data_IF_432097916383
#
_entry.id   IF_432097916383
#
_cell.length_a   1.000
_cell.length_b   1.000
_cell.length_c   1.000
_cell.angle_alpha   90.00
_cell.angle_beta   90.00
_cell.angle_gamma   90.00
#
_symmetry.space_group_name_H-M   'P 1'
#
loop_
_entity.id
_entity.type
_entity.pdbx_description
1 polymer ?
#
# COMPACT_ATOMS: atom_id res chain seq x y z
N UNK A 1 3.76 -26.54 -19.89
CA UNK A 1 2.94 -26.99 -21.06
C UNK A 1 2.27 -26.01 -22.09
N UNK A 2 2.85 -24.57 -21.50
CA UNK A 2 2.48 -23.54 -22.51
C UNK A 2 3.64 -23.51 -23.71
N UNK A 3 4.72 -23.58 -23.18
CA UNK A 3 6.18 -23.63 -23.90
C UNK A 3 6.07 -24.19 -25.03
N UNK A 4 5.60 -26.00 -24.66
CA UNK A 4 4.75 -26.96 -25.78
C UNK A 4 4.15 -26.40 -26.97
N UNK A 5 2.95 -25.69 -26.41
CA UNK A 5 1.86 -25.40 -27.49
C UNK A 5 2.68 -23.92 -28.36
N UNK A 6 3.60 -23.60 -27.58
CA UNK A 6 4.24 -22.51 -28.86
C UNK A 6 4.83 -22.55 -29.89
N UNK A 7 5.63 -23.97 -28.78
CA UNK A 7 7.03 -24.62 -30.39
C UNK A 7 5.99 -25.17 -31.44
N UNK A 8 5.23 -26.03 -30.98
CA UNK A 8 3.49 -26.97 -31.77
C UNK A 8 3.40 -25.68 -32.74
N UNK A 9 2.98 -24.64 -32.19
CA UNK A 9 2.85 -23.49 -33.54
C UNK A 9 3.47 -23.31 -34.36
N UNK A 10 4.31 -22.34 -33.80
CA UNK A 10 5.87 -22.36 -34.36
C UNK A 10 6.14 -23.46 -35.54
N UNK A 11 6.17 -24.40 -35.20
CA UNK A 11 6.55 -25.75 -36.33
C UNK A 11 5.06 -25.62 -37.15
N UNK A 12 4.31 -25.35 -36.97
CA UNK A 12 3.13 -25.63 -37.30
C UNK A 12 2.70 -25.00 -38.92
N UNK A 13 3.55 -23.82 -38.54
CA UNK A 13 3.58 -22.25 -39.21
C UNK A 13 4.51 -22.27 -40.85
N UNK A 14 6.13 -22.90 -39.66
CA UNK A 14 7.13 -23.21 -40.75
C UNK A 14 7.55 -24.32 -40.45
N UNK A 15 8.14 -25.36 -40.96
CA UNK A 15 8.79 -26.89 -40.23
C UNK A 15 10.32 -26.06 -39.77
N UNK A 16 10.93 -25.16 -40.62
CA UNK A 16 12.19 -24.55 -39.70
C UNK A 16 12.08 -23.05 -39.23
N UNK A 17 11.82 -22.58 -37.72
CA UNK A 17 11.50 -21.43 -38.13
C UNK A 17 12.96 -20.33 -37.90
N UNK A 18 13.94 -21.30 -37.46
CA UNK A 18 15.43 -20.69 -37.52
C UNK A 18 15.74 -20.00 -39.03
N UNK A 19 15.17 -20.57 -40.08
CA UNK A 19 15.64 -19.90 -41.69
C UNK A 19 14.97 -18.64 -41.93
N UNK A 20 13.55 -18.47 -41.39
CA UNK A 20 12.40 -17.34 -41.26
C UNK A 20 13.02 -16.21 -40.62
N UNK A 21 13.85 -16.46 -39.40
CA UNK A 21 13.58 -15.69 -38.48
C UNK A 21 15.18 -15.54 -37.57
N UNK A 22 16.18 -14.90 -38.60
CA UNK A 22 17.72 -14.79 -38.18
C UNK A 22 18.09 -13.73 -37.13
N UNK A 23 17.90 -14.77 -36.02
CA UNK A 23 18.46 -13.51 -34.54
C UNK A 23 17.36 -12.95 -34.46
N UNK A 24 15.89 -13.24 -34.53
CA UNK A 24 14.81 -12.60 -34.23
C UNK A 24 14.32 -11.49 -35.49
N UNK A 25 14.86 -11.07 -36.29
CA UNK A 25 14.78 -10.63 -37.12
C UNK A 25 13.94 -11.31 -38.63
N UNK A 26 12.80 -10.71 -39.13
CA UNK A 26 12.38 -11.46 -40.14
C UNK A 26 13.60 -11.52 -41.74
N UNK A 27 14.16 -12.66 -42.32
CA UNK A 27 14.50 -12.27 -43.99
C UNK A 27 13.33 -12.80 -45.00
N UNK A 28 13.21 -11.14 -45.25
CA UNK A 28 12.66 -11.12 -46.68
C UNK A 28 12.63 -11.98 -47.98
N UNK A 29 14.13 -12.37 -47.78
CA UNK A 29 14.50 -12.87 -48.79
C UNK A 29 13.89 -14.07 -49.03
N UNK A 30 13.30 -14.99 -47.72
CA UNK A 30 12.60 -16.43 -47.81
C UNK A 30 11.37 -16.72 -48.56
N UNK A 31 10.80 -17.21 -49.12
CA UNK A 31 9.33 -17.34 -49.30
C UNK A 31 8.97 -17.98 -48.37
N UNK A 32 7.49 -17.13 -47.62
CA UNK A 32 6.68 -17.82 -46.96
C UNK A 32 5.54 -17.19 -46.92
N UNK A 33 4.25 -18.10 -46.79
CA UNK A 33 2.66 -17.89 -46.59
C UNK A 33 2.48 -17.11 -45.76
N UNK A 34 3.07 -16.46 -44.86
CA UNK A 34 2.74 -14.96 -43.55
C UNK A 34 3.27 -13.45 -44.43
N UNK A 35 2.51 -12.66 -44.19
CA UNK A 35 2.29 -11.65 -44.47
C UNK A 35 3.50 -10.45 -43.56
N UNK A 36 4.10 -9.83 -43.97
CA UNK A 36 5.51 -9.04 -43.36
C UNK A 36 5.29 -8.89 -41.50
N UNK A 37 3.89 -8.03 -41.66
CA UNK A 37 2.94 -7.98 -40.01
C UNK A 37 3.54 -9.13 -39.37
N UNK A 38 3.13 -10.42 -40.11
CA UNK A 38 2.76 -12.18 -39.22
C UNK A 38 4.00 -12.95 -39.16
N UNK A 39 4.81 -12.26 -40.32
CA UNK A 39 6.35 -12.55 -40.21
C UNK A 39 6.99 -12.31 -38.43
N UNK A 40 7.31 -10.30 -38.64
CA UNK A 40 7.83 -9.98 -37.45
C UNK A 40 7.15 -10.51 -36.01
N UNK A 41 5.36 -10.99 -36.00
CA UNK A 41 5.35 -11.53 -34.77
C UNK A 41 5.64 -13.02 -34.78
N UNK A 42 5.76 -13.87 -35.24
CA UNK A 42 6.33 -14.77 -35.55
C UNK A 42 7.70 -15.02 -35.07
N UNK A 43 8.40 -14.21 -35.83
CA UNK A 43 9.96 -13.95 -35.76
C UNK A 43 10.27 -13.52 -34.23
N UNK A 44 9.31 -12.31 -33.41
CA UNK A 44 9.32 -11.71 -31.99
C UNK A 44 9.08 -13.03 -30.98
N UNK A 45 8.21 -13.90 -31.57
CA UNK A 45 7.75 -15.01 -30.67
C UNK A 45 8.53 -16.31 -30.58
N UNK A 46 9.54 -16.14 -31.99
CA UNK A 46 10.59 -17.63 -31.91
C UNK A 46 11.64 -17.32 -31.03
N UNK A 47 11.95 -16.00 -31.22
CA UNK A 47 13.56 -15.61 -30.64
C UNK A 47 12.82 -15.70 -28.52
N UNK A 48 11.65 -14.67 -28.66
CA UNK A 48 11.27 -15.58 -26.92
C UNK A 48 11.60 -16.36 -26.41
N UNK A 49 11.03 -17.76 -27.24
CA UNK A 49 10.71 -18.93 -27.11
C UNK A 49 12.72 -19.40 -26.95
N UNK A 50 13.18 -18.83 -28.11
CA UNK A 50 14.89 -19.34 -27.91
C UNK A 50 15.57 -18.94 -26.37
N UNK A 51 15.11 -17.09 -26.16
CA UNK A 51 15.81 -16.75 -24.72
C UNK A 51 15.12 -17.45 -23.42
N UNK A 52 13.91 -17.83 -23.87
CA UNK A 52 13.02 -18.61 -22.42
C UNK A 52 13.82 -20.25 -21.90
N UNK A 53 14.48 -20.64 -23.10
CA UNK A 53 14.95 -21.97 -22.86
C UNK A 53 15.70 -22.27 -21.63
N UNK A 54 16.52 -22.04 -21.18
CA UNK A 54 17.24 -21.65 -20.08
C UNK A 54 16.84 -21.48 -18.34
N UNK A 55 15.40 -21.15 -18.82
CA UNK A 55 14.96 -20.88 -17.40
C UNK A 55 14.23 -22.20 -16.80
N UNK A 56 13.68 -22.99 -17.92
CA UNK A 56 13.64 -24.48 -16.99
C UNK A 56 14.54 -24.99 -16.25
N UNK A 57 15.88 -24.82 -16.92
CA UNK A 57 16.90 -26.07 -15.80
C UNK A 57 16.94 -25.04 -14.53
N UNK A 58 16.89 -23.34 -14.38
CA UNK A 58 17.09 -22.83 -13.50
C UNK A 58 16.01 -23.14 -12.18
N UNK A 59 14.47 -23.28 -12.56
CA UNK A 59 13.36 -22.77 -12.06
C UNK A 59 13.56 -24.54 -11.63
N UNK A 60 13.87 -25.15 -12.41
CA UNK A 60 13.78 -27.03 -11.40
C UNK A 60 15.37 -26.83 -10.45
N UNK A 61 16.26 -26.20 -10.61
CA UNK A 61 16.94 -25.92 -9.47
C UNK A 61 16.66 -25.12 -8.55
N UNK A 62 15.72 -24.33 -8.37
CA UNK A 62 15.23 -23.53 -7.40
C UNK A 62 13.85 -23.98 -6.78
N UNK A 63 12.91 -24.85 -7.35
CA UNK A 63 12.05 -25.73 -6.82
C UNK A 63 12.13 -26.04 -5.71
N UNK A 64 13.23 -26.88 -4.80
CA UNK A 64 13.66 -27.65 -4.09
C UNK A 64 13.97 -26.52 -2.68
N UNK A 65 14.59 -25.41 -3.12
CA UNK A 65 15.11 -24.43 -2.55
C UNK A 65 14.11 -23.60 -1.63
N UNK A 66 13.04 -23.69 -2.41
CA UNK A 66 11.33 -22.42 -2.34
C UNK A 66 10.71 -23.44 -0.97
N UNK A 67 11.29 -25.25 -1.22
CA UNK A 67 10.52 -25.92 -0.48
C UNK A 67 11.03 -26.00 0.94
N UNK A 68 12.55 -25.58 1.23
CA UNK A 68 12.82 -25.50 2.47
C UNK A 68 13.34 -24.22 3.28
N UNK A 69 12.39 -23.19 2.27
CA UNK A 69 12.50 -21.57 3.31
C UNK A 69 14.16 -20.75 3.87
N UNK A 70 15.07 -21.80 3.15
CA UNK A 70 16.88 -21.19 3.39
C UNK A 70 17.15 -20.52 2.64
N UNK A 71 17.75 -19.46 3.08
CA UNK A 71 18.78 -18.81 2.19
C UNK A 71 19.84 -19.45 1.61
N UNK A 72 20.26 -19.46 0.37
CA UNK A 72 21.43 -19.80 0.01
C UNK A 72 22.97 -20.05 0.67
N UNK A 73 23.34 -21.17 1.24
CA UNK A 73 24.91 -21.03 1.40
C UNK A 73 25.63 -21.28 0.11
N UNK A 74 26.27 -20.22 0.10
CA UNK A 74 27.07 -20.39 -1.69
C UNK A 74 28.29 -21.86 -1.37
N UNK A 75 28.20 -22.27 -2.70
CA UNK A 75 29.43 -23.41 -2.55
C UNK A 75 29.23 -24.55 -3.00
N UNK A 76 29.94 -25.52 -4.06
CA UNK A 76 30.30 -25.35 -4.98
C UNK A 76 29.91 -26.16 -6.09
N UNK A 77 30.59 -25.98 -7.92
CA UNK A 77 30.01 -26.34 -9.11
C UNK A 77 30.56 -27.79 -8.69
N UNK A 78 29.56 -29.07 -8.56
CA UNK A 78 28.91 -30.15 -8.67
C UNK A 78 28.39 -30.93 -8.95
N UNK A 79 27.74 -31.66 -10.01
CA UNK A 79 27.38 -32.66 -10.46
C UNK A 79 25.39 -32.65 -10.19
N UNK A 80 25.10 -32.00 -11.27
CA UNK A 80 23.61 -32.52 -11.55
C UNK A 80 23.36 -33.98 -11.21
N UNK A 81 22.48 -34.53 -10.34
CA UNK A 81 21.78 -35.49 -10.21
C UNK A 81 20.33 -34.99 -10.49
N UNK A 82 19.73 -35.46 -11.39
CA UNK A 82 18.23 -35.83 -11.64
C UNK A 82 17.37 -36.16 -10.10
N UNK A 83 16.68 -34.59 -9.58
CA UNK A 83 16.16 -34.93 -8.53
C UNK A 83 14.86 -36.05 -8.27
N UNK A 84 14.40 -37.01 -8.16
CA UNK A 84 13.51 -37.85 -8.20
C UNK A 84 12.37 -37.16 -7.79
N UNK A 85 11.59 -37.36 -8.56
CA UNK A 85 10.25 -36.15 -8.45
C UNK A 85 9.28 -36.92 -7.95
N UNK A 86 9.41 -37.65 -6.69
CA UNK A 86 8.14 -38.49 -6.07
C UNK A 86 6.87 -37.64 -4.86
N UNK A 87 7.51 -36.82 -4.53
CA UNK A 87 6.17 -35.98 -3.39
C UNK A 87 6.46 -34.26 -3.94
N UNK A 88 5.24 -34.19 -4.54
CA UNK A 88 5.31 -33.11 -4.11
C UNK A 88 4.64 -32.08 -3.18
N UNK A 89 6.18 -31.74 -2.98
CA UNK A 89 6.03 -31.04 -1.18
C UNK A 89 5.06 -29.62 -1.65
N UNK A 90 3.83 -29.51 -0.91
CA UNK A 90 2.95 -28.65 -0.92
C UNK A 90 3.82 -27.92 0.38
N UNK A 91 4.20 -26.73 0.30
CA UNK A 91 4.55 -25.47 1.23
C UNK A 91 3.36 -25.76 2.54
N UNK A 92 3.70 -26.06 3.85
CA UNK A 92 2.69 -26.31 4.67
C UNK A 92 2.40 -24.86 5.22
N UNK A 93 1.06 -24.87 4.62
CA UNK A 93 0.38 -23.07 4.86
C UNK A 93 -0.30 -24.13 6.20
N UNK A 94 0.35 -23.61 7.49
CA UNK A 94 -0.72 -23.75 8.98
C UNK A 94 -1.45 -22.27 8.67
N UNK A 95 -2.93 -22.17 8.40
CA UNK A 95 -3.35 -21.78 8.93
C UNK A 95 -3.21 -20.13 9.91
N UNK A 96 -3.84 -19.28 10.07
CA UNK A 96 -3.17 -18.31 11.24
C UNK A 96 -4.38 -18.16 11.87
N UNK A 97 -4.61 -18.71 13.11
CA UNK A 97 -5.78 -18.42 13.89
C UNK A 97 -5.96 -17.22 14.16
N UNK A 98 -7.25 -16.91 13.91
CA UNK A 98 -8.46 -15.82 14.11
C UNK A 98 -7.38 -15.08 15.29
N UNK A 99 -6.67 -14.49 15.34
CA UNK A 99 -6.53 -12.73 16.34
C UNK A 99 -7.45 -12.17 15.97
N UNK A 100 -7.77 -11.53 17.26
CA UNK A 100 -8.31 -10.17 17.22
C UNK A 100 -7.28 -8.53 16.55
N UNK A 101 -8.17 -8.32 15.85
CA UNK A 101 -7.29 -6.98 15.97
C UNK A 101 -6.11 -5.97 16.53
N UNK A 102 -4.78 -6.16 15.88
CA UNK A 102 -4.03 -5.74 16.79
C UNK A 102 -3.75 -4.38 17.04
N UNK A 103 -3.96 -4.45 18.48
CA UNK A 103 -3.92 -2.77 19.20
C UNK A 103 -2.39 -2.14 18.78
N UNK A 104 -2.81 -0.44 18.73
CA UNK A 104 -1.73 0.02 18.50
C UNK A 104 -0.11 -0.29 19.01
N UNK A 105 0.78 -0.32 18.89
CA UNK A 105 2.23 -0.74 19.19
C UNK A 105 2.56 0.27 20.31
N UNK A 106 2.86 -0.27 21.59
CA UNK A 106 2.76 0.85 22.34
C UNK A 106 4.74 0.71 22.10
N UNK A 107 5.15 2.27 21.84
CA UNK A 107 6.62 2.36 22.24
C UNK A 107 7.33 2.89 23.07
N UNK A 108 8.05 2.17 23.78
CA UNK A 108 8.92 2.59 25.02
C UNK A 108 9.12 0.91 25.75
N UNK A 109 8.07 0.28 25.04
CA UNK A 109 7.95 -1.17 26.29
C UNK A 109 8.08 -2.10 25.31
N UNK A 110 9.21 -2.73 25.68
CA UNK A 110 9.91 -4.21 24.73
C UNK A 110 8.55 -5.18 24.69
N UNK A 111 7.76 -5.21 23.59
CA UNK A 111 7.34 -5.91 22.71
C UNK A 111 6.89 -7.34 23.57
N UNK A 112 5.94 -7.71 23.97
CA UNK A 112 5.68 -9.00 24.20
C UNK A 112 6.25 -10.17 22.86
N UNK A 113 7.33 -10.77 23.69
CA UNK A 113 7.58 -12.22 22.85
C UNK A 113 6.19 -12.86 22.16
N UNK A 114 6.21 -13.59 21.07
CA UNK A 114 5.33 -13.89 20.26
C UNK A 114 5.04 -15.15 21.60
N UNK A 115 3.52 -15.87 21.15
CA UNK A 115 3.54 -17.07 22.25
C UNK A 115 4.59 -18.48 21.92
N UNK A 116 4.70 -18.39 23.40
CA UNK A 116 5.43 -19.25 23.35
C UNK A 116 5.89 -20.72 22.38
N UNK A 117 6.58 -20.91 21.14
CA UNK A 117 6.13 -22.06 20.34
C UNK A 117 5.39 -21.89 19.05
N UNK A 118 4.64 -20.61 18.86
CA UNK A 118 4.27 -19.78 17.57
C UNK A 118 5.43 -19.00 16.81
N UNK A 119 5.55 -20.20 16.04
CA UNK A 119 6.44 -19.24 14.60
C UNK A 119 5.39 -18.79 13.58
N UNK A 120 5.03 -17.67 13.34
CA UNK A 120 3.74 -17.17 12.21
C UNK A 120 4.74 -17.38 11.03
N UNK A 121 3.66 -18.11 10.08
CA UNK A 121 3.76 -18.31 8.88
C UNK A 121 4.52 -17.37 8.01
N UNK A 122 5.88 -18.01 7.46
CA UNK A 122 6.47 -16.73 6.91
C UNK A 122 5.88 -16.92 5.42
N UNK A 123 5.15 -15.68 4.99
CA UNK A 123 5.30 -15.41 3.74
C UNK A 123 6.62 -15.33 3.13
N UNK A 124 6.34 -16.08 1.86
CA UNK A 124 7.16 -15.83 0.81
C UNK A 124 7.80 -14.85 0.47
N UNK A 125 8.73 -14.15 0.49
CA UNK A 125 9.63 -13.30 -0.80
C UNK A 125 10.28 -13.66 -1.68
N UNK A 126 9.17 -14.45 -2.74
CA UNK A 126 9.47 -14.95 -4.14
C UNK A 126 10.18 -13.41 -4.65
N UNK A 127 11.09 -13.24 -4.96
CA UNK A 127 11.79 -12.63 -5.98
C UNK A 127 12.50 -13.72 -6.90
N UNK A 128 12.72 -13.10 -8.56
CA UNK A 128 13.34 -13.97 -9.34
C UNK A 128 14.67 -13.73 -9.09
N UNK A 129 15.39 -14.48 -9.48
CA UNK A 129 17.40 -14.32 -9.32
C UNK A 129 17.30 -12.86 -9.99
N UNK A 130 18.16 -12.41 -10.14
CA UNK A 130 18.80 -11.33 -10.93
C UNK A 130 19.29 -12.06 -12.41
N UNK A 131 19.54 -13.08 -12.67
CA UNK A 131 19.75 -13.77 -14.09
C UNK A 131 18.35 -14.27 -14.27
N UNK A 132 17.81 -14.73 -13.62
CA UNK A 132 16.28 -15.48 -14.52
C UNK A 132 15.49 -13.72 -14.63
N UNK A 133 15.43 -12.78 -14.34
CA UNK A 133 15.01 -11.42 -14.07
C UNK A 133 15.69 -11.33 -15.83
N UNK A 134 16.72 -11.04 -15.39
CA UNK A 134 17.99 -10.49 -17.01
C UNK A 134 17.49 -11.38 -18.09
N UNK A 135 16.90 -12.60 -18.15
CA UNK A 135 16.53 -13.70 -19.13
C UNK A 135 15.44 -13.42 -19.39
N UNK A 136 14.08 -13.14 -18.46
CA UNK A 136 12.40 -12.74 -18.55
C UNK A 136 12.59 -11.71 -19.33
N UNK A 137 12.99 -10.38 -18.74
CA UNK A 137 13.39 -9.18 -19.14
C UNK A 137 13.91 -9.09 -20.94
N UNK A 138 14.83 -9.69 -21.03
CA UNK A 138 15.48 -10.25 -22.82
C UNK A 138 14.06 -10.88 -23.38
N UNK A 139 13.42 -11.95 -23.08
CA UNK A 139 12.49 -12.63 -23.65
C UNK A 139 11.23 -11.91 -23.81
N UNK A 140 11.10 -10.64 -23.29
CA UNK A 140 9.70 -10.08 -23.11
C UNK A 140 9.62 -8.60 -24.14
N UNK A 141 10.85 -8.34 -24.12
CA UNK A 141 11.53 -7.22 -25.15
C UNK A 141 10.88 -7.45 -26.06
N UNK A 142 11.23 -8.35 -27.07
CA UNK A 142 10.48 -8.64 -28.51
C UNK A 142 9.07 -8.85 -28.82
N UNK A 143 8.52 -9.93 -27.97
CA UNK A 143 7.12 -9.37 -27.33
C UNK A 143 6.34 -7.99 -27.63
N UNK A 144 6.75 -6.97 -26.69
CA UNK A 144 6.42 -5.78 -26.10
C UNK A 144 6.32 -4.98 -27.66
N UNK A 145 7.57 -5.65 -28.50
CA UNK A 145 7.64 -4.35 -29.62
C UNK A 145 6.72 -4.91 -31.08
N UNK A 146 5.88 -5.90 -30.72
CA UNK A 146 5.16 -6.25 -31.61
C UNK A 146 3.52 -6.34 -31.43
N UNK A 147 3.09 -6.32 -30.34
CA UNK A 147 1.97 -5.95 -29.23
C UNK A 147 0.84 -4.75 -30.37
N UNK A 148 1.27 -3.81 -30.69
CA UNK A 148 0.63 -2.81 -31.71
C UNK A 148 0.33 -3.21 -32.98
N UNK A 149 0.83 -4.70 -33.93
CA UNK A 149 0.51 -5.07 -34.92
C UNK A 149 -0.82 -5.79 -34.72
N UNK A 150 -0.90 -6.48 -33.04
CA UNK A 150 -2.57 -6.89 -33.42
C UNK A 150 -3.62 -5.92 -33.59
N UNK A 151 -4.59 -6.02 -34.29
CA UNK A 151 -5.39 -5.62 -34.70
C UNK A 151 -6.85 -4.89 -33.57
N UNK A 152 -7.36 -4.18 -33.28
CA UNK A 152 -8.14 -3.86 -32.02
C UNK A 152 -8.69 -4.74 -31.22
N UNK A 153 -9.47 -5.86 -32.49
CA UNK A 153 -10.21 -6.63 -31.91
C UNK A 153 -9.58 -7.84 -31.15
N UNK A 154 -8.35 -8.05 -31.37
CA UNK A 154 -7.24 -8.99 -30.61
C UNK A 154 -6.14 -8.22 -29.83
N UNK A 155 -6.49 -6.89 -29.42
CA UNK A 155 -5.80 -6.68 -28.77
C UNK A 155 -4.83 -7.02 -27.79
N UNK A 156 -4.07 -7.44 -27.60
CA UNK A 156 -3.34 -8.11 -26.44
C UNK A 156 -2.79 -6.86 -25.21
N UNK A 157 -2.96 -6.99 -24.19
CA UNK A 157 -2.54 -5.99 -22.78
C UNK A 157 -1.26 -6.80 -22.28
N UNK A 158 -0.43 -6.05 -21.91
CA UNK A 158 0.56 -6.39 -21.21
C UNK A 158 0.06 -6.81 -19.62
N UNK A 159 0.47 -8.03 -19.15
CA UNK A 159 0.08 -8.48 -18.02
C UNK A 159 0.21 -7.58 -16.79
N UNK A 160 1.45 -7.20 -16.71
CA UNK A 160 1.54 -5.69 -16.30
C UNK A 160 0.93 -4.68 -15.89
N UNK A 161 0.31 -4.13 -17.12
CA UNK A 161 -0.04 -3.08 -17.40
C UNK A 161 -1.56 -3.56 -17.40
N UNK A 162 -2.11 -4.30 -17.12
CA UNK A 162 -3.33 -5.27 -16.82
C UNK A 162 -3.58 -4.88 -15.53
N UNK A 163 -2.89 -5.90 -14.79
CA UNK A 163 -2.55 -5.65 -13.04
C UNK A 163 -2.99 -4.40 -12.61
N UNK A 164 -1.95 -3.40 -13.47
CA UNK A 164 -2.56 -1.71 -12.97
C UNK A 164 -3.41 -1.26 -12.95
N UNK A 165 -4.20 -1.55 -14.66
CA UNK A 165 -5.48 -1.52 -14.82
C UNK A 165 -6.36 -1.91 -14.07
N UNK A 166 -6.47 -3.24 -13.28
CA UNK A 166 -7.19 -3.55 -13.05
C UNK A 166 -7.06 -2.90 -11.12
N UNK A 167 -6.05 -3.05 -10.91
CA UNK A 167 -6.02 -2.33 -9.28
C UNK A 167 -5.90 -0.74 -9.29
N UNK A 168 -5.88 -0.08 -10.15
CA UNK A 168 -6.64 0.71 -10.64
C UNK A 168 -8.02 1.27 -10.59
N UNK A 169 -8.91 0.01 -11.13
CA UNK A 169 -10.11 -0.17 -10.89
C UNK A 169 -10.49 -0.10 -9.32
N UNK A 170 -9.32 -1.22 -9.26
CA UNK A 170 -10.23 -1.84 -8.00
C UNK A 170 -9.98 -0.48 -6.60
N UNK A 171 -8.82 0.32 -6.40
CA UNK A 171 -8.48 0.76 -5.83
C UNK A 171 -8.22 2.49 -5.96
N UNK A 172 -8.06 3.32 -7.03
CA UNK A 172 -8.08 4.51 -7.51
C UNK A 172 -9.47 5.16 -7.99
N UNK A 173 -9.36 6.48 -7.34
CA UNK A 173 -10.42 7.42 -7.85
C UNK A 173 -10.32 7.33 -9.71
N UNK A 174 -11.63 7.39 -10.36
CA UNK A 174 -11.58 7.63 -11.88
C UNK A 174 -11.78 8.80 -12.08
N UNK A 175 -11.63 9.21 -13.22
CA UNK A 175 -11.23 10.79 -13.61
C UNK A 175 -12.53 10.92 -13.98
N UNK A 176 -13.33 9.95 -14.01
CA UNK A 176 -15.42 10.95 -14.05
C UNK A 176 -15.34 11.84 -12.91
N UNK A 177 -14.89 10.76 -11.86
CA UNK A 177 -15.32 11.48 -10.34
C UNK A 177 -14.59 12.64 -9.76
N UNK A 178 -13.46 12.67 -10.66
CA UNK A 178 -12.58 14.48 -10.61
C UNK A 178 -13.15 15.51 -11.07
N UNK A 179 -13.49 15.32 -12.65
CA UNK A 179 -14.22 15.92 -13.28
C UNK A 179 -15.64 16.44 -12.60
N UNK A 180 -16.19 15.66 -12.54
CA UNK A 180 -17.83 15.63 -11.94
C UNK A 180 -17.84 16.66 -10.79
N UNK A 181 -16.63 16.65 -10.33
CA UNK A 181 -16.09 17.52 -8.73
C UNK A 181 -15.85 19.04 -8.53
N UNK A 182 -14.94 18.76 -10.29
CA UNK A 182 -14.28 19.88 -10.47
C UNK A 182 -14.44 21.30 -10.37
N UNK A 183 -15.45 21.49 -10.05
CA UNK A 183 -16.13 23.23 -9.44
C UNK A 183 -15.41 23.57 -7.86
N UNK A 184 -15.88 22.59 -7.41
CA UNK A 184 -15.31 22.33 -6.16
C UNK A 184 -13.99 22.15 -5.91
N UNK A 185 -13.08 21.48 -6.48
CA UNK A 185 -11.72 21.14 -6.26
C UNK A 185 -10.91 22.21 -7.33
N UNK A 186 -11.57 23.34 -7.59
CA UNK A 186 -11.10 24.54 -7.89
C UNK A 186 -10.38 25.54 -6.24
N UNK A 187 -11.53 25.21 -5.13
CA UNK A 187 -11.61 25.93 -4.25
C UNK A 187 -10.12 25.62 -3.45
N UNK A 188 -9.39 26.73 -2.66
CA UNK A 188 -8.41 26.39 -2.37
C UNK A 188 -8.65 25.11 -0.54
N UNK A 189 -7.53 24.38 -0.50
CA UNK A 189 -7.30 23.72 0.50
C UNK A 189 -8.86 21.80 0.23
N UNK A 190 -8.91 22.26 -0.65
CA UNK A 190 -9.99 21.37 -0.95
C UNK A 190 -9.45 20.10 -1.64
N UNK A 191 -9.98 18.85 -1.99
CA UNK A 191 -9.83 17.67 -2.91
C UNK A 191 -10.90 16.54 -2.76
N UNK A 192 -10.02 15.75 -3.10
CA UNK A 192 -11.21 14.17 -3.11
C UNK A 192 -10.76 12.91 -2.86
N UNK A 193 -11.12 11.98 -2.44
CA UNK A 193 -10.45 10.87 -1.44
C UNK A 193 -10.81 9.37 -1.84
N UNK A 194 -10.54 8.02 -2.24
CA UNK A 194 -11.35 7.35 -2.40
C UNK A 194 -11.05 6.81 -0.82
N UNK A 195 -12.23 6.48 0.01
CA UNK A 195 -11.76 5.93 1.15
C UNK A 195 -12.79 4.51 1.23
N UNK A 196 -11.31 3.42 1.45
CA UNK A 196 -11.53 2.08 0.97
C UNK A 196 -11.94 1.55 2.14
N UNK A 197 -12.10 0.11 2.67
CA UNK A 197 -12.84 -0.58 3.41
C UNK A 197 -11.38 -1.18 4.00
N UNK A 198 -11.10 -1.21 5.61
CA UNK A 198 -10.13 -1.51 6.36
C UNK A 198 -9.50 -3.25 5.64
N UNK A 199 -10.24 -3.54 5.35
CA UNK A 199 -10.02 -5.19 4.97
C UNK A 199 -8.96 -5.13 3.46
N UNK A 200 -9.34 -3.99 2.89
CA UNK A 200 -8.13 -3.46 1.19
C UNK A 200 -6.62 -3.01 2.00
N UNK A 201 -6.58 -2.62 3.13
CA UNK A 201 -5.19 -2.22 3.59
C UNK A 201 -5.05 -3.44 4.54
N UNK A 202 -5.73 -4.27 5.45
CA UNK A 202 -5.23 -5.66 5.90
C UNK A 202 -4.73 -6.32 5.55
N UNK A 203 -3.79 -7.30 5.96
CA UNK A 203 -3.15 -8.58 5.27
C UNK A 203 -3.63 -9.43 5.78
N UNK A 204 -4.15 -10.15 4.59
CA UNK A 204 -4.56 -11.79 5.27
C UNK A 204 -4.13 -12.60 5.09
N UNK A 205 -3.20 -12.81 6.56
CA UNK A 205 -2.58 -13.80 6.51
C UNK A 205 -2.43 -15.04 6.13
N UNK A 206 -3.62 -15.83 6.24
CA UNK A 206 -4.30 -17.06 4.81
C UNK A 206 -4.11 -17.17 3.37
N UNK A 207 -4.06 -15.76 2.98
CA UNK A 207 -3.83 -15.73 1.53
C UNK A 207 -2.43 -15.45 1.50
N UNK A 208 -2.05 -16.45 0.46
CA UNK A 208 -0.56 -16.53 -0.01
C UNK A 208 -0.55 -15.37 -1.49
N UNK A 209 1.22 -14.29 -0.49
CA UNK A 209 1.01 -13.11 -1.12
C UNK A 209 2.97 -13.48 -1.35
N UNK A 210 3.00 -12.69 -2.44
CA UNK A 210 4.61 -12.38 -2.70
C UNK A 210 4.89 -11.20 -1.84
N UNK A 211 6.14 -11.43 -0.78
CA UNK A 211 6.27 -10.04 0.26
C UNK A 211 6.66 -8.66 -0.33
N UNK A 212 7.60 -9.15 -1.78
CA UNK A 212 8.07 -8.20 -2.48
C UNK A 212 7.21 -7.37 -3.21
N UNK A 213 6.02 -7.64 -3.83
CA UNK A 213 5.47 -7.18 -4.29
C UNK A 213 4.60 -5.85 -3.11
N UNK A 214 4.16 -4.55 -3.32
CA UNK A 214 3.95 -3.28 -2.66
C UNK A 214 2.86 -3.61 -2.19
N UNK A 215 2.20 -3.53 -0.53
CA UNK A 215 1.04 -3.32 -0.23
C UNK A 215 0.09 -2.48 -0.83
N UNK A 216 -1.11 -2.29 -0.32
CA UNK A 216 -2.20 -1.65 -0.92
C UNK A 216 -2.03 -0.54 -0.54
N UNK A 217 -1.60 -0.32 0.77
CA UNK A 217 -1.02 1.10 1.31
C UNK A 217 0.03 2.26 0.84
N UNK A 218 1.13 1.03 0.38
CA UNK A 218 2.23 1.51 -0.71
C UNK A 218 2.03 2.25 -2.00
N UNK A 219 1.14 1.32 -2.74
CA UNK A 219 0.69 1.89 -4.42
C UNK A 219 -0.40 2.74 -4.05
N UNK A 220 -1.11 2.99 -3.46
CA UNK A 220 -2.19 3.49 -2.90
C UNK A 220 -2.33 3.99 -1.37
N UNK A 221 -1.28 5.03 -1.35
CA UNK A 221 -1.39 6.07 -0.02
C UNK A 221 -2.70 6.24 0.63
N UNK A 222 -3.21 6.67 1.17
CA UNK A 222 -3.85 8.27 1.94
C UNK A 222 -3.60 8.90 1.09
N UNK A 223 -4.45 10.33 0.67
CA UNK A 223 -4.03 11.38 -0.11
C UNK A 223 -3.45 12.38 1.10
N UNK A 224 -2.44 13.22 0.27
CA UNK A 224 -2.27 14.09 1.11
C UNK A 224 -3.04 15.42 1.21
N UNK A 225 -3.61 16.18 2.33
CA UNK A 225 -4.13 17.30 2.71
C UNK A 225 -3.48 18.66 2.62
N UNK A 226 -2.14 18.48 2.63
CA UNK A 226 -1.29 19.69 2.03
C UNK A 226 0.05 19.60 1.28
N UNK A 227 0.25 20.15 0.71
CA UNK A 227 1.15 20.44 0.05
C UNK A 227 2.36 19.99 0.92
N UNK A 228 4.03 19.01 0.42
CA UNK A 228 4.65 18.13 1.24
C UNK A 228 5.44 19.88 1.86
N UNK A 229 6.11 19.64 3.03
CA UNK A 229 7.23 20.55 3.31
C UNK A 229 8.69 19.86 4.19
N UNK A 230 9.58 19.78 3.16
CA UNK A 230 10.44 19.02 4.08
C UNK A 230 10.31 17.58 3.65
N UNK A 231 9.77 17.20 2.90
CA UNK A 231 9.57 15.43 2.57
C UNK A 231 8.51 15.10 3.53
N UNK A 232 7.39 15.93 4.36
CA UNK A 232 6.50 15.24 5.03
C UNK A 232 5.26 16.11 4.47
N UNK A 233 4.37 15.39 4.54
CA UNK A 233 2.70 15.41 4.10
C UNK A 233 2.16 15.02 4.87
N UNK A 234 1.27 15.90 5.62
CA UNK A 234 -0.16 15.21 6.62
C UNK A 234 -1.03 14.42 5.83
N UNK A 235 -1.49 13.46 5.85
CA UNK A 235 -2.47 12.35 5.26
C UNK A 235 -4.04 12.72 5.70
N UNK A 236 -4.89 12.13 4.63
CA UNK A 236 -6.48 12.11 5.00
C UNK A 236 -6.49 10.83 5.33
N UNK A 237 -6.24 10.28 6.05
CA UNK A 237 -6.35 8.92 7.27
C UNK A 237 -7.32 8.55 7.46
N UNK A 238 -8.69 7.78 6.50
CA UNK A 238 -9.67 7.59 6.98
C UNK A 238 -9.81 6.24 5.88
N UNK A 239 -10.64 5.42 7.13
CA UNK A 239 -11.14 3.83 6.49
C UNK A 239 -12.35 3.76 6.57
N UNK A 240 -13.13 2.26 6.12
CA UNK A 240 -14.34 1.96 6.49
C UNK A 240 -14.34 0.55 6.89
N UNK A 241 -14.97 0.69 8.22
CA UNK A 241 -15.32 -0.35 9.31
C UNK A 241 -16.19 -0.38 9.49
N UNK A 242 -17.27 -1.93 9.68
CA UNK A 242 -18.45 -1.96 9.92
C UNK A 242 -19.53 -1.03 9.83
N UNK A 243 -19.54 -0.64 8.77
CA UNK A 243 -20.41 0.61 8.53
C UNK A 243 -19.97 2.02 9.41
N UNK A 244 -19.01 2.40 9.60
CA UNK A 244 -18.75 3.79 9.71
C UNK A 244 -17.70 3.69 9.28
N UNK A 245 -16.79 5.47 9.69
CA UNK A 245 -15.75 5.90 9.43
C UNK A 245 -14.77 5.62 10.15
N UNK A 246 -13.31 5.31 9.96
CA UNK A 246 -12.80 5.28 11.26
C UNK A 246 -11.33 5.55 10.64
N UNK A 247 -10.69 6.34 11.61
CA UNK A 247 -9.44 6.51 11.76
C UNK A 247 -8.72 5.45 11.81
N UNK A 248 -7.45 5.01 11.13
CA UNK A 248 -6.65 4.19 11.25
C UNK A 248 -5.55 4.56 12.35
N UNK A 249 -5.27 4.19 13.44
CA UNK A 249 -4.08 4.62 14.84
C UNK A 249 -3.32 3.92 14.22
N UNK A 250 -2.08 4.36 13.19
CA UNK A 250 -0.77 4.10 13.01
C UNK A 250 0.73 5.17 13.72
N UNK A 251 1.34 4.06 13.92
CA UNK A 251 2.60 5.32 15.24
C UNK A 251 1.87 5.74 16.11
N UNK A 252 1.82 7.16 16.15
CA UNK A 252 1.29 7.79 17.34
C UNK A 252 0.33 9.06 16.60
N UNK A 253 -0.20 8.66 15.31
CA UNK A 253 -1.24 9.13 14.79
C UNK A 253 -2.43 8.83 15.28
N UNK A 254 -2.99 10.10 15.68
CA UNK A 254 -4.44 9.82 16.13
C UNK A 254 -5.57 10.88 15.81
N UNK A 255 -6.91 10.82 15.59
CA UNK A 255 -7.88 11.65 15.50
C UNK A 255 -9.14 11.42 16.02
N UNK A 256 -10.06 12.45 15.73
CA UNK A 256 -11.67 12.19 16.03
C UNK A 256 -12.45 12.69 15.24
N UNK A 257 -13.64 12.36 15.20
CA UNK A 257 -14.75 12.97 14.17
C UNK A 257 -16.33 13.43 14.52
N UNK A 258 -17.32 14.09 13.94
CA UNK A 258 -18.40 14.35 14.46
C UNK A 258 -18.83 13.84 12.86
N UNK A 259 -20.05 13.69 12.82
CA UNK A 259 -21.09 14.03 12.36
C UNK A 259 -21.86 15.49 12.55
N UNK A 260 -22.11 16.35 11.75
CA UNK A 260 -22.58 17.66 11.64
C UNK A 260 -23.85 18.04 11.07
N UNK A 261 -23.95 16.81 10.19
CA UNK A 261 -25.69 17.04 9.25
C UNK A 261 -24.84 17.25 8.32
N UNK A 262 -26.53 17.56 7.06
CA UNK A 262 -26.39 17.98 6.39
C UNK A 262 -26.15 19.68 5.76
N UNK A 263 -24.30 19.32 5.93
CA UNK A 263 -24.22 21.14 5.68
C UNK A 263 -23.26 21.10 4.65
N UNK A 264 -23.41 21.73 3.18
CA UNK A 264 -22.55 22.02 1.96
C UNK A 264 -21.04 22.25 2.40
N UNK A 265 -19.77 21.81 2.39
CA UNK A 265 -18.37 21.91 2.48
C UNK A 265 -18.41 23.08 2.40
N UNK A 266 -18.83 24.00 1.11
CA UNK A 266 -18.45 25.27 0.98
C UNK A 266 -19.14 26.36 1.74
N UNK A 267 -20.16 25.79 2.40
CA UNK A 267 -21.47 26.96 3.35
C UNK A 267 -20.11 26.85 4.99
N UNK A 268 -19.03 25.84 5.31
CA UNK A 268 -18.57 26.08 6.13
C UNK A 268 -17.45 27.11 6.62
N UNK A 269 -18.03 27.86 7.32
CA UNK A 269 -17.02 29.28 7.90
C UNK A 269 -16.19 28.89 9.22
N UNK A 270 -15.23 29.06 8.93
CA UNK A 270 -14.90 28.87 10.32
C UNK A 270 -13.77 30.64 10.92
N UNK A 271 -14.63 30.87 11.56
CA UNK A 271 -14.87 32.26 12.31
C UNK A 271 -12.89 31.80 13.67
N UNK A 272 -12.00 32.70 13.42
CA UNK A 272 -11.15 32.59 14.75
C UNK A 272 -11.07 31.51 16.12
N UNK A 273 -12.43 31.78 16.53
CA UNK A 273 -13.32 31.19 17.67
C UNK A 273 -14.45 30.72 17.54
N UNK A 274 -14.74 30.28 16.34
CA UNK A 274 -16.14 29.49 16.72
C UNK A 274 -16.40 28.81 15.34
N UNK A 275 -17.26 28.25 15.13
CA UNK A 275 -17.92 27.03 13.86
C UNK A 275 -19.54 27.15 14.50
N UNK A 276 -19.71 27.89 13.84
CA UNK A 276 -21.20 28.34 14.41
C UNK A 276 -22.53 27.04 14.76
N UNK A 277 -21.94 25.88 14.39
CA UNK A 277 -23.02 24.63 14.02
C UNK A 277 -22.48 23.65 15.37
N UNK A 278 -20.58 23.75 15.66
CA UNK A 278 -21.07 23.42 16.80
C UNK A 278 -21.59 23.85 18.39
N UNK A 279 -21.59 22.73 19.25
CA UNK A 279 -22.07 23.25 20.92
C UNK A 279 -20.45 24.07 21.57
N UNK A 280 -20.53 24.52 23.11
CA UNK A 280 -19.43 24.87 23.37
C UNK A 280 -18.43 23.97 23.67
N UNK A 281 -18.59 22.67 24.52
CA UNK A 281 -17.73 21.54 24.55
C UNK A 281 -17.09 20.81 23.34
N UNK A 282 -17.86 20.96 21.84
CA UNK A 282 -17.53 20.23 20.98
C UNK A 282 -16.44 21.34 20.30
N UNK A 283 -16.87 22.93 20.12
CA UNK A 283 -15.78 23.86 19.91
C UNK A 283 -14.44 23.77 20.92
N UNK A 284 -14.67 23.85 22.20
CA UNK A 284 -13.68 23.54 22.88
C UNK A 284 -12.73 22.22 22.79
N UNK A 285 -13.23 21.24 21.90
CA UNK A 285 -12.68 19.97 21.42
C UNK A 285 -11.80 20.18 20.27
N UNK A 286 -12.58 21.09 19.16
CA UNK A 286 -12.25 20.39 17.69
C UNK A 286 -11.13 22.17 17.61
N UNK A 287 -11.43 23.27 18.34
CA UNK A 287 -10.51 24.41 18.02
C UNK A 287 -9.44 24.50 19.34
N UNK A 288 -9.90 24.23 20.42
CA UNK A 288 -9.16 24.80 21.55
C UNK A 288 -8.37 23.63 22.02
N UNK A 289 -8.45 22.39 21.52
CA UNK A 289 -7.58 21.34 21.81
C UNK A 289 -6.48 21.32 21.67
N UNK A 290 -5.25 21.24 22.70
CA UNK A 290 -4.22 21.37 22.56
C UNK A 290 -3.34 19.63 22.73
N UNK A 291 -2.52 18.81 21.40
CA UNK A 291 -1.95 18.25 21.82
C UNK A 291 -1.09 17.54 23.04
N UNK A 292 -1.11 16.80 23.82
CA UNK A 292 0.36 16.52 25.06
C UNK A 292 1.39 16.63 24.09
N UNK A 293 2.38 16.79 24.44
CA UNK A 293 3.65 16.83 24.14
C UNK A 293 5.05 15.73 24.82
N UNK A 294 4.54 14.88 25.46
CA UNK A 294 5.43 13.68 26.10
C UNK A 294 4.42 12.19 25.32
N UNK A 295 5.96 11.28 25.09
CA UNK A 295 5.12 10.02 24.10
C UNK A 295 4.54 8.97 24.75
N UNK A 296 4.33 8.95 26.28
CA UNK A 296 3.52 8.69 27.29
C UNK A 296 2.11 9.08 27.06
N UNK A 297 1.78 10.71 27.07
CA UNK A 297 0.96 11.25 26.90
C UNK A 297 0.41 10.83 25.88
N UNK A 298 0.79 11.09 24.49
CA UNK A 298 0.29 10.69 23.61
C UNK A 298 -0.27 9.41 23.73
N UNK A 299 0.34 8.50 23.46
CA UNK A 299 0.11 7.09 23.72
C UNK A 299 -1.30 6.74 24.61
N UNK A 300 -1.54 7.40 25.90
CA UNK A 300 -2.42 7.29 26.90
C UNK A 300 -3.71 8.50 25.84
N UNK A 301 -3.46 9.20 24.79
CA UNK A 301 -4.53 9.87 24.46
C UNK A 301 -5.24 9.00 23.50
N UNK A 302 -3.48 8.49 22.69
CA UNK A 302 -4.60 8.17 21.42
C UNK A 302 -5.38 6.78 21.85
N UNK A 303 -5.14 5.84 22.92
CA UNK A 303 -5.98 4.75 23.71
C UNK A 303 -7.55 5.42 24.00
N UNK A 304 -7.47 7.10 24.32
CA UNK A 304 -8.28 7.32 25.38
C UNK A 304 -9.28 7.46 23.88
N UNK A 305 -9.51 7.74 22.81
CA UNK A 305 -9.80 7.94 21.40
C UNK A 305 -9.97 6.73 20.96
N UNK A 306 -9.42 5.34 20.91
CA UNK A 306 -9.39 4.31 20.47
C UNK A 306 -10.63 3.85 21.53
N UNK A 307 -10.39 3.27 22.65
CA UNK A 307 -11.24 2.23 23.50
C UNK A 307 -12.23 3.65 23.94
N UNK A 308 -12.80 4.72 23.89
CA UNK A 308 -13.76 5.27 23.95
C UNK A 308 -14.11 5.08 25.78
N UNK A 309 -12.96 4.52 26.57
CA UNK A 309 -13.35 4.22 27.93
C UNK A 309 -13.13 5.46 28.82
N UNK A 310 -14.19 5.60 29.35
CA UNK A 310 -13.98 7.11 30.49
C UNK A 310 -13.29 6.60 31.79
N UNK A 311 -12.31 7.02 31.91
CA UNK A 311 -11.81 6.70 33.26
C UNK A 311 -12.61 7.12 34.29
N UNK A 312 -12.28 6.39 35.71
CA UNK A 312 -12.30 7.28 36.62
C UNK A 312 -11.28 8.28 37.16
N UNK A 313 -11.60 9.66 36.86
CA UNK A 313 -10.30 10.46 37.07
C UNK A 313 -9.99 11.12 35.73
N UNK A 314 -10.12 11.44 35.17
CA UNK A 314 -10.38 11.97 33.64
C UNK A 314 -11.47 13.13 33.83
N UNK A 315 -11.31 14.57 33.56
CA UNK A 315 -12.36 15.37 33.33
C UNK A 315 -13.49 15.00 31.97
N UNK A 316 -15.19 15.82 32.49
CA UNK A 316 -16.12 15.12 32.42
C UNK A 316 -15.86 14.81 30.29
N UNK A 317 -16.90 13.59 30.21
CA UNK A 317 -16.46 12.58 28.94
C UNK A 317 -16.33 13.38 27.64
N UNK A 318 -14.96 14.32 26.76
CA UNK A 318 -14.94 14.46 25.81
C UNK A 318 -15.43 13.37 24.73
N UNK A 319 -14.85 12.13 24.99
CA UNK A 319 -15.14 10.99 24.14
C UNK A 319 -16.48 10.53 24.20
N UNK A 320 -17.71 11.03 24.70
CA UNK A 320 -18.79 11.12 23.79
C UNK A 320 -19.42 11.69 22.97
N UNK A 321 -18.65 13.02 23.15
CA UNK A 321 -18.55 14.35 21.66
C UNK A 321 -18.19 13.88 20.54
N UNK A 322 -16.89 13.12 20.70
CA UNK A 322 -16.07 12.50 19.25
C UNK A 322 -15.64 11.57 19.52
N UNK A 323 -15.35 10.37 18.67
CA UNK A 323 -14.52 9.25 18.58
C UNK A 323 -13.69 8.90 17.75
N UNK A 324 -12.64 8.07 17.25
CA UNK A 324 -12.05 7.63 16.47
C UNK A 324 -13.03 7.12 15.38
N UNK A 325 -14.35 7.00 15.34
CA UNK A 325 -14.86 6.41 14.51
C UNK A 325 -16.57 7.13 14.37
N UNK A 326 -17.25 6.96 13.40
CA UNK A 326 -18.50 7.40 13.64
C UNK A 326 -19.21 6.63 12.03
N UNK A 327 -20.52 6.08 12.76
CA UNK A 327 -21.30 5.93 11.33
C UNK A 327 -21.39 7.02 10.17
N UNK A 328 -21.41 5.90 8.89
CA UNK A 328 -21.62 6.38 7.35
C UNK A 328 -22.66 7.07 7.32
N UNK A 329 -23.10 8.37 6.76
CA UNK A 329 -24.23 8.72 5.99
C UNK A 329 -23.87 9.77 4.77
N UNK A 330 -24.11 8.98 3.75
CA UNK A 330 -24.03 9.43 2.38
C UNK A 330 -24.62 11.11 2.58
N UNK A 331 -23.80 12.14 2.14
CA UNK A 331 -23.90 13.18 2.35
C UNK A 331 -24.13 14.47 3.01
N UNK A 332 -23.96 13.50 4.49
CA UNK A 332 -24.15 14.14 5.46
C UNK A 332 -22.07 14.60 5.85
N UNK A 333 -22.09 15.98 6.16
CA UNK A 333 -20.47 16.57 6.27
C UNK A 333 -20.05 16.11 7.56
N UNK A 334 -19.01 16.03 8.00
CA UNK A 334 -18.10 15.23 8.88
C UNK A 334 -17.01 16.44 9.29
N UNK A 335 -17.04 16.51 10.48
CA UNK A 335 -16.24 17.74 10.80
C UNK A 335 -14.72 16.04 11.61
N UNK A 336 -13.59 16.72 11.55
CA UNK A 336 -12.29 15.60 11.85
C UNK A 336 -11.06 16.54 12.05
N UNK A 337 -10.48 16.13 12.98
CA UNK A 337 -9.34 16.94 13.65
C UNK A 337 -8.16 15.59 13.93
N UNK A 338 -7.24 15.44 13.01
CA UNK A 338 -5.94 15.01 12.83
C UNK A 338 -4.95 15.10 13.24
N UNK A 339 -4.65 14.44 14.31
CA UNK A 339 -2.79 15.00 14.85
C UNK A 339 -1.80 13.63 14.40
N UNK A 340 -0.69 14.25 13.74
CA UNK A 340 -0.25 13.22 12.73
C UNK A 340 1.60 13.36 12.93
N UNK A 341 2.09 12.26 13.27
CA UNK A 341 3.78 12.07 13.55
C UNK A 341 4.53 11.31 12.49
N UNK A 342 5.68 11.56 11.95
CA UNK A 342 6.27 10.93 11.43
C UNK A 342 7.43 10.80 12.43
N UNK A 343 7.54 9.63 13.10
CA UNK A 343 8.16 9.10 14.19
C UNK A 343 10.07 8.76 13.42
N UNK A 344 11.10 8.66 14.00
CA UNK A 344 11.95 8.29 13.54
C UNK A 344 11.80 7.14 13.45
N UNK A 345 13.11 6.32 12.40
CA UNK A 345 12.87 4.97 12.50
C UNK A 345 13.53 4.11 13.60
N UNK A 346 14.64 4.46 14.29
CA UNK A 346 15.34 4.33 15.60
C UNK A 346 14.54 4.18 16.64
N UNK A 347 13.42 5.07 16.74
CA UNK A 347 12.41 5.20 17.91
C UNK A 347 11.17 4.11 17.30
N UNK A 348 11.14 3.26 16.55
CA UNK A 348 10.12 1.93 16.10
C UNK A 348 10.71 0.99 16.33
N UNK A 349 12.16 0.91 15.88
CA UNK A 349 12.70 -0.36 15.49
C UNK A 349 13.28 -0.51 17.38
N UNK A 350 13.79 0.65 17.70
CA UNK A 350 14.45 0.55 18.93
C UNK A 350 15.67 0.14 18.45
N UNK A 351 16.71 -0.16 17.20
CA UNK A 351 17.72 0.24 17.21
C UNK A 351 18.62 0.90 17.96
N UNK A 352 19.92 0.69 18.13
CA UNK A 352 20.40 2.10 19.15
C UNK A 352 21.61 2.59 17.93
N UNK A 353 21.75 3.57 18.22
CA UNK A 353 22.41 4.80 17.53
C UNK A 353 23.97 4.35 17.62
N UNK A 354 24.21 4.19 16.70
CA UNK A 354 25.87 4.31 16.62
C UNK A 354 26.75 5.49 16.88
N UNK A 355 28.00 5.51 17.17
CA UNK A 355 28.41 6.25 17.57
C UNK A 355 28.87 7.73 16.79
N UNK A 356 29.12 7.12 15.59
CA UNK A 356 29.10 8.42 14.48
C UNK A 356 28.03 9.27 14.31
N UNK A 357 26.60 9.14 15.01
CA UNK A 357 25.54 9.41 14.57
C UNK A 357 24.91 10.23 15.50
N UNK A 358 25.39 9.84 16.85
CA UNK A 358 25.33 10.40 18.13
C UNK A 358 25.40 12.00 18.05
N UNK A 359 26.29 12.67 17.40
CA UNK A 359 26.53 13.97 16.65
C UNK A 359 25.42 14.76 16.27
N UNK A 360 24.91 13.90 15.43
CA UNK A 360 23.40 14.49 14.60
C UNK A 360 21.76 13.68 15.48
N UNK A 361 22.25 13.70 16.56
CA UNK A 361 20.95 12.97 17.65
C UNK A 361 19.85 13.48 17.48
N UNK A 362 19.87 15.44 17.45
CA UNK A 362 19.30 16.36 17.47
C UNK A 362 18.10 16.11 15.86
N UNK A 363 19.00 15.75 15.15
CA UNK A 363 18.29 15.65 13.11
C UNK A 363 17.70 14.68 13.29
N UNK A 364 17.85 13.62 13.78
CA UNK A 364 17.31 12.16 13.53
C UNK A 364 16.32 12.70 14.68
N UNK A 365 16.15 12.47 16.02
CA UNK A 365 14.74 12.88 16.73
C UNK A 365 14.13 13.82 16.15
N UNK A 366 14.07 14.95 14.70
CA UNK A 366 13.13 15.50 14.38
C UNK A 366 12.44 14.87 14.12
N UNK A 367 11.24 15.23 14.75
CA UNK A 367 9.97 14.71 14.24
C UNK A 367 8.94 15.70 13.88
N UNK A 368 8.53 15.41 12.21
CA UNK A 368 7.63 16.34 11.39
C UNK A 368 6.12 15.75 11.73
N UNK A 369 5.83 17.08 12.52
CA UNK A 369 4.53 17.06 12.51
C UNK A 369 3.31 17.63 12.35
N UNK A 370 2.31 17.50 12.52
CA UNK A 370 0.74 18.28 12.28
C UNK A 370 -0.09 17.94 12.97
N UNK A 371 -1.06 19.09 12.80
CA UNK A 371 -2.78 19.19 13.96
C UNK A 371 -3.44 19.78 12.65
N UNK A 372 -4.45 19.15 11.60
CA UNK A 372 -5.25 19.99 10.96
C UNK A 372 -6.51 19.77 11.09
N UNK A 373 -7.40 21.00 11.35
CA UNK A 373 -9.03 20.71 11.22
C UNK A 373 -9.39 20.47 9.69
N UNK A 374 -10.38 19.02 9.54
CA UNK A 374 -10.51 18.89 7.97
C UNK A 374 -11.83 18.85 7.69
N UNK A 375 -12.90 19.18 7.11
CA UNK A 375 -14.42 18.93 7.41
C UNK A 375 -14.25 17.98 5.61
N UNK A 376 -15.24 16.96 6.13
CA UNK A 376 -14.89 16.20 4.61
C UNK A 376 -16.83 15.53 4.21
N UNK A 377 -17.38 15.43 3.44
CA UNK A 377 -18.51 14.38 3.07
C UNK A 377 -18.58 13.32 1.92
N UNK A 378 -18.53 12.35 2.01
CA UNK A 378 -18.75 11.30 1.17
C UNK A 378 -19.92 12.03 0.54
N UNK A 379 -19.68 11.44 -1.03
CA UNK A 379 -20.62 12.63 -2.13
C UNK A 379 -21.33 10.77 -2.86
N UNK A 380 -20.45 9.64 -2.60
CA UNK A 380 -20.90 8.33 -3.26
C UNK A 380 -20.62 7.27 -2.87
N UNK A 381 -21.09 6.01 -2.55
CA UNK A 381 -20.51 5.08 -2.15
C UNK A 381 -20.89 3.85 -3.34
N UNK A 382 -19.59 3.19 -3.58
CA UNK A 382 -19.32 2.37 -4.56
C UNK A 382 -19.46 0.65 -3.99
N UNK A 383 -20.05 0.08 -5.31
CA UNK A 383 -20.23 -1.37 -5.47
C UNK A 383 -19.61 -2.58 -3.83
N UNK A 384 -17.73 -2.25 -3.95
CA UNK A 384 -17.10 -2.34 -3.08
C UNK A 384 -17.01 -2.13 -1.80
N UNK A 385 -17.94 -1.31 -1.06
CA UNK A 385 -18.06 -0.70 -0.12
C UNK A 385 -16.93 0.64 0.30
N UNK A 386 -16.57 0.72 -0.83
CA UNK A 386 -15.54 2.21 -0.82
C UNK A 386 -16.88 3.31 -1.14
N UNK A 387 -15.94 4.42 -0.27
CA UNK A 387 -16.82 5.53 -0.83
C UNK A 387 -15.71 6.63 -1.45
N UNK A 388 -16.62 7.75 -2.35
CA UNK A 388 -15.85 8.71 -2.59
C UNK A 388 -16.00 10.14 -1.68
N UNK A 389 -15.63 10.38 -0.80
CA UNK A 389 -15.62 11.81 -0.42
C UNK A 389 -15.21 12.98 -0.84
N UNK A 390 -15.47 14.25 -0.50
CA UNK A 390 -14.57 15.71 -1.00
C UNK A 390 -14.54 15.79 0.26
N UNK A 391 -13.40 16.50 0.51
CA UNK A 391 -12.22 16.78 1.54
C UNK A 391 -12.23 18.30 1.53
N UNK A 392 -12.47 19.46 2.55
CA UNK A 392 -11.54 20.39 2.68
C UNK A 392 -10.48 20.97 4.00
N UNK A 393 -9.51 21.09 3.90
CA UNK A 393 -9.03 21.87 5.31
C UNK A 393 -9.29 23.11 6.14
N UNK A 394 -10.01 22.69 6.51
CA UNK A 394 -10.36 23.94 7.22
C UNK A 394 -9.42 24.96 8.59
N UNK A 395 -8.80 24.26 9.63
CA UNK A 395 -7.49 24.64 9.70
C UNK A 395 -6.13 24.27 10.24
N UNK A 396 -5.32 24.96 10.32
CA UNK A 396 -4.45 24.74 10.63
C UNK A 396 -3.55 24.97 12.11
N UNK A 397 -3.41 24.16 13.07
CA UNK A 397 -2.96 24.41 14.42
C UNK A 397 -1.93 24.09 14.38
N UNK A 398 -0.89 25.16 15.40
CA UNK A 398 0.79 24.78 16.22
C UNK A 398 1.03 23.50 15.69
N UNK A 399 1.90 23.00 14.67
CA UNK A 399 2.90 21.47 15.16
C UNK A 399 3.42 21.20 16.49
N UNK A 400 2.57 20.10 17.14
CA UNK A 400 3.15 19.42 18.00
C UNK A 400 3.96 18.48 18.28
N UNK A 401 4.86 19.29 19.43
CA UNK A 401 6.50 18.40 19.40
C UNK A 401 6.07 17.06 20.59
N UNK A 402 6.98 16.49 20.40
CA UNK A 402 7.85 15.37 21.24
C UNK A 402 8.78 15.30 21.95
N UNK A 403 8.66 16.03 23.52
CA UNK A 403 9.98 16.61 23.80
C UNK A 403 10.97 15.80 24.38
N UNK A 404 10.63 14.42 24.75
CA UNK A 404 10.66 13.41 25.48
C UNK A 404 11.12 12.24 24.80
N UNK A 405 11.59 12.22 23.78
CA UNK A 405 11.95 10.85 22.54
C UNK A 405 13.09 10.33 22.72
N UNK A 406 14.50 11.09 22.98
CA UNK A 406 15.48 10.79 23.63
C UNK A 406 15.88 10.08 24.51
N UNK A 407 14.58 9.61 25.62
CA UNK A 407 14.23 8.49 26.36
C UNK A 407 14.04 7.05 26.13
N UNK A 408 13.65 7.24 24.67
CA UNK A 408 13.23 5.59 24.41
C UNK A 408 14.31 4.96 22.85
N UNK A 409 15.51 6.25 23.11
CA UNK A 409 16.60 5.05 22.14
C UNK A 409 17.76 4.98 22.72
N UNK A 410 18.31 3.93 22.40
CA UNK A 410 19.61 3.57 23.08
C UNK A 410 20.97 3.85 21.92
N UNK A 411 21.39 4.06 22.72
CA UNK A 411 23.27 4.29 22.71
C UNK A 411 24.18 3.30 22.22
N UNK A 412 25.10 3.27 20.99
CA UNK A 412 26.23 2.15 21.38
C UNK A 412 27.46 2.52 21.88
#
# INVERSE_FOLDING_TARGET
>A
MQERRVKKFLESQYPIPEFLCRNGQEDTTIASDLDASQRKVYCALYSSMQQLQPIDAKLEYRLPMLVGLRAPELLPSARSSPFNRQETITPRFAPVPDFPAPEPPVIGIPAKKPLAGYEPPFQPAIAPSGEVSTILSAARKPLLAVVDIFPPSARIIDSAVATQIADRGDYALWATDVQKHAKFLALPNTGIARVLPAESYRLDPNRLRNRAQPTVAQRFPFVPLLKSNNGYAPRFTLEVADGKFRIPMSGMDYGFLINIGDLPLEELEINQQNISILFSEQVKLFLDYVPPNRLEALQAEQRRFLTTKVGAGFLPSLTTLASNQTPVALKNTYLLRLVQFQLPEEVITGEPISRSDRRYLNLILDTPSSDLLVAFRPVQQRFDGSYIVLWRVLAQFPEPQIVDLHRYVELD
#
